data_IF_324840331382
#
_entry.id   IF_324840331382
#
_cell.length_a   1.000
_cell.length_b   1.000
_cell.length_c   1.000
_cell.angle_alpha   90.00
_cell.angle_beta   90.00
_cell.angle_gamma   90.00
#
_symmetry.space_group_name_H-M   'P 1'
#
loop_
_entity.id
_entity.type
_entity.pdbx_description
1 polymer ?
#
# COMPACT_ATOMS: atom_id res chain seq x y z
N UNK A 1 -4.65 22.62 11.21
CA UNK A 1 -4.84 21.55 9.95
C UNK A 1 -5.66 20.17 10.45
N UNK A 2 -6.48 19.81 11.55
CA UNK A 2 -6.88 18.97 12.63
C UNK A 2 -7.98 18.04 12.32
N UNK A 3 -9.02 18.48 11.27
CA UNK A 3 -10.30 18.36 11.09
C UNK A 3 -10.33 17.02 9.25
N UNK A 4 -9.20 17.36 8.45
CA UNK A 4 -9.47 16.69 7.25
C UNK A 4 -8.72 15.38 7.08
N UNK A 5 -8.27 14.85 7.66
CA UNK A 5 -7.39 13.44 7.48
C UNK A 5 -8.49 12.29 8.42
N UNK A 6 -9.43 12.79 8.83
CA UNK A 6 -10.20 11.64 9.56
C UNK A 6 -11.42 11.73 8.57
N UNK A 7 -11.80 11.79 7.23
CA UNK A 7 -12.85 11.46 6.27
C UNK A 7 -12.74 10.08 5.60
N UNK A 8 -10.99 9.70 5.34
CA UNK A 8 -10.30 8.73 4.74
C UNK A 8 -10.99 7.58 5.19
N UNK A 9 -11.17 6.96 6.36
CA UNK A 9 -10.90 6.52 7.30
C UNK A 9 -12.80 5.16 6.88
N UNK A 10 -13.07 6.17 6.52
CA UNK A 10 -14.84 5.71 5.70
C UNK A 10 -14.83 5.55 4.54
N UNK A 11 -14.26 6.37 3.79
CA UNK A 11 -14.32 6.29 2.16
C UNK A 11 -13.57 5.46 0.94
N UNK A 12 -13.01 4.37 1.94
CA UNK A 12 -12.41 3.65 1.05
C UNK A 12 -13.97 2.15 0.91
N UNK A 13 -14.66 2.22 2.03
CA UNK A 13 -15.88 1.61 1.46
C UNK A 13 -17.15 1.91 0.57
N UNK A 14 -16.66 3.56 -0.23
CA UNK A 14 -17.58 4.53 -1.04
C UNK A 14 -17.19 4.79 -2.41
N UNK A 15 -15.82 4.86 -2.68
CA UNK A 15 -15.32 5.04 -3.92
C UNK A 15 -15.85 4.26 -4.80
N UNK A 16 -16.07 3.22 -4.98
CA UNK A 16 -16.73 1.90 -5.95
C UNK A 16 -17.90 2.87 -6.79
N UNK A 17 -18.12 3.75 -6.64
CA UNK A 17 -19.88 4.06 -6.75
C UNK A 17 -19.53 5.91 -7.80
N UNK A 18 -18.15 6.66 -8.06
CA UNK A 18 -18.19 7.71 -9.10
C UNK A 18 -17.29 7.75 -9.70
N UNK A 19 -17.10 7.25 -10.61
CA UNK A 19 -16.05 7.91 -12.25
C UNK A 19 -17.42 8.86 -12.74
N UNK A 20 -17.15 10.18 -13.13
CA UNK A 20 -17.51 10.69 -13.79
C UNK A 20 -17.40 10.35 -15.45
N UNK A 21 -17.70 10.15 -16.00
CA UNK A 21 -17.94 9.80 -17.97
C UNK A 21 -16.99 11.27 -18.51
N UNK A 22 -16.16 11.29 -19.03
CA UNK A 22 -15.67 12.19 -19.74
C UNK A 22 -15.99 10.96 -21.75
N UNK A 23 -16.89 11.37 -21.98
CA UNK A 23 -17.18 10.70 -23.15
C UNK A 23 -15.87 11.25 -24.59
N UNK A 24 -14.91 10.40 -24.91
CA UNK A 24 -14.12 10.08 -25.82
C UNK A 24 -13.90 9.04 -26.53
N UNK A 25 -14.68 8.76 -27.49
CA UNK A 25 -14.47 7.37 -28.70
C UNK A 25 -14.16 6.04 -27.89
N UNK A 26 -15.16 5.27 -28.40
CA UNK A 26 -14.91 3.99 -28.51
C UNK A 26 -13.43 3.30 -29.14
N UNK A 27 -12.70 2.96 -28.07
CA UNK A 27 -11.77 1.75 -27.59
C UNK A 27 -12.16 0.70 -27.43
N UNK A 28 -11.94 -0.95 -27.75
CA UNK A 28 -12.19 -1.53 -27.41
C UNK A 28 -11.40 -1.56 -25.60
N UNK A 29 -11.83 -1.42 -24.58
CA UNK A 29 -11.41 -1.32 -23.04
C UNK A 29 -11.48 -2.82 -22.87
N UNK A 30 -10.12 -3.04 -23.38
CA UNK A 30 -9.26 -4.41 -22.68
C UNK A 30 -7.88 -4.10 -21.47
N UNK A 31 -8.13 -4.28 -20.74
CA UNK A 31 -6.74 -3.89 -19.94
C UNK A 31 -5.75 -4.07 -20.48
N UNK A 32 -4.55 -3.32 -20.29
CA UNK A 32 -3.34 -3.19 -20.61
C UNK A 32 -2.68 -4.67 -20.71
N UNK A 33 -2.07 -4.96 -21.54
CA UNK A 33 -1.20 -6.09 -21.35
C UNK A 33 -0.02 -5.90 -21.11
N UNK A 34 0.72 -6.71 -20.78
CA UNK A 34 2.14 -6.61 -20.09
C UNK A 34 3.25 -5.83 -20.93
N UNK A 35 3.57 -6.17 -22.18
CA UNK A 35 4.21 -5.18 -22.63
C UNK A 35 3.96 -3.31 -22.31
N UNK A 36 2.50 -3.29 -22.84
CA UNK A 36 2.04 -1.76 -22.60
C UNK A 36 2.03 -1.81 -21.54
N UNK A 37 1.70 -1.64 -20.23
CA UNK A 37 1.92 -1.30 -18.91
C UNK A 37 3.60 -1.41 -18.35
N UNK A 38 4.41 -2.02 -19.12
CA UNK A 38 6.26 -2.04 -18.87
C UNK A 38 6.33 -0.80 -19.71
N UNK A 39 5.83 -0.12 -20.80
CA UNK A 39 6.52 0.48 -21.51
C UNK A 39 5.29 2.37 -21.10
N UNK A 40 4.79 2.18 -20.18
CA UNK A 40 4.17 2.98 -20.00
C UNK A 40 5.27 4.28 -18.78
N UNK A 41 5.11 5.58 -18.65
CA UNK A 41 5.60 6.65 -17.71
C UNK A 41 5.30 6.33 -16.27
N UNK A 42 6.40 6.55 -15.22
CA UNK A 42 6.03 5.71 -13.96
C UNK A 42 5.18 5.78 -13.46
N UNK A 43 3.84 7.35 -13.59
CA UNK A 43 3.07 7.54 -13.18
C UNK A 43 1.78 6.39 -13.63
N UNK A 44 1.59 6.10 -14.81
CA UNK A 44 0.86 5.75 -15.27
C UNK A 44 0.75 4.27 -15.56
N UNK A 45 2.04 4.04 -15.06
CA UNK A 45 2.40 2.69 -14.67
C UNK A 45 1.86 2.17 -13.68
N UNK A 46 2.30 3.00 -12.21
CA UNK A 46 1.83 2.89 -11.13
C UNK A 46 0.28 2.82 -10.96
N UNK A 47 -0.59 3.84 -11.68
CA UNK A 47 -1.93 3.84 -11.53
C UNK A 47 -2.40 2.00 -11.88
N UNK A 48 -2.00 1.68 -13.12
CA UNK A 48 -1.95 0.59 -13.71
C UNK A 48 -1.79 -0.57 -12.93
N UNK A 49 -0.63 -0.67 -11.95
CA UNK A 49 -0.78 -1.44 -11.22
C UNK A 49 -1.59 -1.48 -9.65
N UNK A 50 -2.29 0.03 -9.10
CA UNK A 50 -3.29 -0.20 -7.96
C UNK A 50 -3.66 -0.49 -9.00
N UNK A 51 -4.67 -0.49 -10.04
CA UNK A 51 -5.97 -0.89 -10.64
C UNK A 51 -6.14 -2.50 -10.53
N UNK A 52 -4.37 -2.79 -10.85
CA UNK A 52 -4.50 -4.75 -10.82
C UNK A 52 -4.01 -5.38 -9.60
N UNK A 53 -3.79 -4.58 -8.85
CA UNK A 53 -3.73 -5.25 -7.29
C UNK A 53 -3.91 -4.63 -6.28
N UNK A 54 -4.68 -3.59 -6.32
CA UNK A 54 -5.56 -3.06 -4.83
C UNK A 54 -5.70 -3.87 -4.03
N UNK A 55 -6.75 -4.45 -4.84
CA UNK A 55 -8.22 -5.71 -4.18
C UNK A 55 -7.68 -7.34 -4.64
N UNK A 56 -6.63 -7.05 -4.63
CA UNK A 56 -5.88 -8.60 -4.43
C UNK A 56 -6.27 -9.13 -3.31
N UNK A 57 -6.39 -10.33 -3.40
CA UNK A 57 -6.46 -11.17 -2.04
C UNK A 57 -4.63 -12.09 -1.76
N UNK A 58 -4.19 -11.82 -0.77
CA UNK A 58 -2.90 -12.98 -1.07
C UNK A 58 -2.96 -13.97 -1.13
N UNK A 59 -3.84 -14.76 -0.76
CA UNK A 59 -4.13 -16.71 -1.55
C UNK A 59 -3.86 -16.88 -3.28
N UNK A 60 -4.21 -15.86 -3.56
CA UNK A 60 -4.02 -15.84 -4.90
C UNK A 60 -3.12 -15.16 -6.29
N UNK A 61 -2.40 -14.98 -5.45
CA UNK A 61 -1.12 -14.27 -5.66
C UNK A 61 0.39 -15.41 -5.84
N UNK A 62 1.46 -15.18 -6.91
CA UNK A 62 2.65 -15.30 -6.69
C UNK A 62 3.01 -14.95 -6.01
N UNK A 63 4.39 -14.96 -5.43
CA UNK A 63 5.65 -14.14 -4.27
C UNK A 63 5.60 -12.73 -5.05
N UNK A 64 5.89 -12.53 -6.59
CA UNK A 64 6.36 -11.51 -7.17
C UNK A 64 4.81 -10.74 -7.15
N UNK A 65 3.67 -11.20 -7.66
CA UNK A 65 3.01 -10.33 -7.31
C UNK A 65 2.28 -10.17 -6.01
N UNK A 66 2.42 -10.86 -4.72
CA UNK A 66 2.32 -10.29 -3.56
C UNK A 66 3.38 -9.42 -3.12
N UNK A 67 4.44 -9.42 -3.30
CA UNK A 67 5.45 -8.04 -2.96
C UNK A 67 5.04 -7.05 -3.27
N UNK A 68 4.72 -6.72 -4.92
CA UNK A 68 3.69 -5.55 -5.41
C UNK A 68 2.33 -5.01 -5.23
N UNK A 69 1.97 -6.15 -4.71
CA UNK A 69 0.18 -6.14 -4.25
C UNK A 69 0.60 -5.17 -2.61
N UNK A 70 1.46 -5.64 -1.84
CA UNK A 70 1.83 -5.69 -0.16
C UNK A 70 2.04 -4.36 -0.35
N UNK A 71 3.04 -3.62 -1.18
CA UNK A 71 3.49 -2.47 -1.26
C UNK A 71 2.59 -1.47 -1.73
N UNK A 72 2.20 -1.87 -2.48
CA UNK A 72 1.11 -0.96 -3.14
C UNK A 72 0.20 -0.31 -1.83
N UNK A 73 -0.74 -1.45 -1.23
CA UNK A 73 -1.27 -1.20 -0.38
C UNK A 73 -0.79 -0.37 1.02
N UNK A 74 0.35 -0.71 1.15
CA UNK A 74 1.30 0.02 1.95
C UNK A 74 1.92 1.20 2.08
N UNK A 75 1.88 1.26 0.70
CA UNK A 75 2.56 3.02 0.47
C UNK A 75 1.07 4.11 0.13
N UNK A 76 0.04 3.53 -0.23
CA UNK A 76 -1.22 4.17 -0.31
C UNK A 76 -1.39 4.58 1.10
N UNK A 77 -1.78 3.26 2.24
CA UNK A 77 -1.89 3.81 3.41
C UNK A 77 -1.06 4.86 4.32
N UNK A 78 0.20 4.88 4.07
CA UNK A 78 1.38 5.26 4.62
C UNK A 78 1.30 7.19 4.21
N UNK A 79 0.71 7.24 2.96
CA UNK A 79 0.63 8.21 2.28
C UNK A 79 -1.05 9.11 2.38
N UNK A 80 -1.44 8.58 2.95
CA UNK A 80 -2.77 9.11 3.37
C UNK A 80 -3.14 9.07 4.88
N UNK A 81 -2.92 8.29 5.88
CA UNK A 81 -2.79 8.03 7.32
C UNK A 81 -1.67 7.30 8.09
N UNK A 82 -0.87 7.13 7.54
CA UNK A 82 0.57 6.47 8.07
C UNK A 82 0.14 4.92 8.26
N UNK A 83 1.09 4.45 9.51
CA UNK A 83 1.05 2.97 9.60
C UNK A 83 -0.06 2.68 10.54
N UNK A 84 -0.29 3.87 11.48
CA UNK A 84 -1.50 3.43 11.76
C UNK A 84 -2.66 2.89 11.17
N UNK A 85 -2.96 3.53 9.90
CA UNK A 85 -3.97 3.81 9.11
C UNK A 85 -3.78 2.46 8.07
N UNK A 86 -2.48 2.42 7.72
CA UNK A 86 -2.70 0.60 7.58
C UNK A 86 -2.57 -0.31 7.78
N UNK A 87 -2.40 -0.41 9.59
CA UNK A 87 -2.49 -1.96 10.25
C UNK A 87 -4.40 -1.98 10.77
N UNK A 88 -4.77 -0.50 10.64
CA UNK A 88 -6.35 -0.36 10.77
C UNK A 88 -7.24 -1.49 9.62
N UNK A 89 -6.57 -0.28 8.13
CA UNK A 89 -7.21 -1.41 6.92
C UNK A 89 -6.49 -2.57 6.36
N UNK A 90 -5.99 -3.24 7.31
CA UNK A 90 -5.32 -4.66 6.83
C UNK A 90 -6.06 -5.69 6.36
N UNK A 91 -7.25 -5.41 6.03
CA UNK A 91 -8.35 -6.41 6.00
C UNK A 91 -7.77 -7.57 5.08
N UNK A 92 -6.91 -7.49 4.31
CA UNK A 92 -6.35 -8.78 3.51
C UNK A 92 -5.31 -9.23 4.27
N UNK A 93 -4.23 -8.85 5.19
CA UNK A 93 -3.55 -9.36 6.05
C UNK A 93 -2.42 -8.97 5.22
N UNK A 94 -1.99 -8.18 4.47
CA UNK A 94 -1.02 -7.80 3.80
C UNK A 94 0.35 -7.57 4.84
N UNK A 95 -0.03 -7.23 6.56
CA UNK A 95 1.14 -6.42 7.09
C UNK A 95 2.21 -7.69 7.44
N UNK A 96 1.85 -8.88 7.22
CA UNK A 96 2.64 -10.23 7.69
C UNK A 96 3.81 -9.90 6.71
N UNK A 97 3.70 -9.72 5.22
CA UNK A 97 4.40 -9.33 4.19
C UNK A 97 5.48 -8.26 3.96
N UNK A 98 5.06 -7.19 4.73
CA UNK A 98 5.61 -6.04 4.41
C UNK A 98 7.12 -6.05 4.56
N UNK A 99 7.85 -6.80 5.55
CA UNK A 99 9.20 -6.60 5.76
C UNK A 99 9.94 -7.49 4.41
N UNK A 100 9.09 -8.23 4.45
CA UNK A 100 10.04 -9.18 3.16
C UNK A 100 9.67 -8.84 1.74
N UNK A 101 8.67 -8.15 1.72
CA UNK A 101 8.21 -6.98 0.33
C UNK A 101 9.36 -5.81 0.23
N UNK A 102 9.17 -5.33 1.15
CA UNK A 102 10.61 -3.72 1.09
C UNK A 102 12.11 -4.45 0.93
N UNK A 103 12.27 -5.48 1.56
CA UNK A 103 13.38 -6.24 1.55
C UNK A 103 13.61 -6.55 -0.52
N UNK A 104 12.97 -7.07 -0.69
CA UNK A 104 12.96 -7.57 -1.81
C UNK A 104 12.96 -6.82 -2.63
N UNK A 105 12.50 -5.39 -3.12
CA UNK A 105 12.37 -4.48 -3.93
C UNK A 105 13.72 -3.65 -3.43
N UNK A 106 14.16 -3.91 -2.19
CA UNK A 106 15.34 -3.08 -1.69
C UNK A 106 15.32 -1.74 -0.91
N UNK A 107 14.19 -1.96 -0.71
CA UNK A 107 14.32 -0.60 0.52
C UNK A 107 14.62 -0.81 2.08
N UNK A 108 15.76 -0.72 2.16
CA UNK A 108 16.63 -1.55 3.35
C UNK A 108 16.43 -0.54 4.59
N UNK A 109 16.17 0.80 4.35
CA UNK A 109 15.85 1.32 5.70
C UNK A 109 14.58 1.72 6.22
N UNK A 110 13.42 1.85 4.92
CA UNK A 110 12.06 1.05 4.87
C UNK A 110 11.96 -0.01 5.84
N UNK A 111 13.16 -1.05 5.08
CA UNK A 111 12.35 -2.24 5.93
C UNK A 111 12.98 -2.79 7.53
N UNK A 112 13.93 -2.08 8.07
CA UNK A 112 14.33 -2.03 8.96
C UNK A 112 13.65 -0.80 9.75
N UNK A 113 13.11 0.32 9.32
CA UNK A 113 12.38 1.40 9.98
C UNK A 113 11.30 0.25 10.67
N UNK A 114 10.38 -0.06 9.87
CA UNK A 114 9.43 -1.13 9.80
C UNK A 114 9.53 -2.40 10.67
N UNK A 115 10.44 -3.18 10.64
CA UNK A 115 10.67 -4.04 11.53
C UNK A 115 10.94 -3.78 13.17
N UNK A 116 11.96 -2.77 13.00
CA UNK A 116 12.37 -2.30 14.48
C UNK A 116 10.82 -1.67 15.28
N UNK A 117 9.88 -0.89 14.48
CA UNK A 117 8.73 -0.80 15.20
C UNK A 117 8.03 -1.79 15.87
N UNK A 118 7.76 -3.05 14.82
CA UNK A 118 6.86 -4.03 14.67
C UNK A 118 7.62 -5.02 15.88
N UNK A 119 8.99 -4.62 16.10
CA UNK A 119 9.48 -5.48 16.92
C UNK A 119 9.54 -5.05 18.67
N UNK A 120 9.45 -3.76 18.48
CA UNK A 120 9.87 -3.32 19.87
C UNK A 120 8.39 -3.07 20.45
N UNK A 121 7.43 -2.75 19.62
CA UNK A 121 6.32 -2.89 20.22
C UNK A 121 5.07 -4.13 20.17
N UNK A 122 6.01 -5.56 20.19
CA UNK A 122 5.60 -7.12 20.10
C UNK A 122 4.24 -7.03 19.08
N UNK A 123 4.40 -6.63 17.69
CA UNK A 123 2.81 -6.20 17.21
C UNK A 123 3.10 -8.17 16.50
N UNK A 124 2.19 -8.78 16.76
CA UNK A 124 2.18 -9.80 15.91
C UNK A 124 1.04 -9.55 14.64
N UNK A 125 1.96 -9.08 13.53
CA UNK A 125 1.58 -8.92 12.30
C UNK A 125 0.60 -9.81 11.34
N UNK A 126 0.94 -11.00 11.85
CA UNK A 126 -0.04 -12.14 11.59
C UNK A 126 -1.78 -12.13 11.70
N UNK A 127 -1.61 -11.48 13.33
CA UNK A 127 -3.25 -11.63 13.72
C UNK A 127 -3.47 -9.70 14.18
N UNK A 128 -4.03 -9.47 12.87
CA UNK A 128 -4.40 -8.09 13.18
C UNK A 128 -6.03 -7.26 13.46
N UNK A 129 -6.56 -8.61 14.07
CA UNK A 129 -7.82 -8.46 14.79
C UNK A 129 -8.06 -7.76 15.66
N UNK A 130 -6.81 -7.58 16.35
CA UNK A 130 -6.59 -6.56 17.32
C UNK A 130 -7.01 -4.66 16.78
N UNK A 131 -6.78 -4.60 15.69
CA UNK A 131 -6.45 -3.47 15.15
C UNK A 131 -8.00 -2.73 14.90
N UNK A 132 -9.10 -3.76 14.68
CA UNK A 132 -10.33 -3.43 13.71
C UNK A 132 -10.75 -2.08 14.32
N UNK A 133 -11.55 -1.30 13.72
CA UNK A 133 -12.58 -0.66 14.22
C UNK A 133 -13.60 -0.08 13.35
N UNK A 134 -14.50 0.27 13.99
CA UNK A 134 -15.78 0.55 13.75
C UNK A 134 -16.64 2.06 13.76
N UNK A 135 -15.50 3.07 14.56
CA UNK A 135 -15.81 3.94 14.87
C UNK A 135 -14.46 4.69 14.48
N UNK A 136 -14.57 6.16 14.02
CA UNK A 136 -13.37 7.25 14.60
C UNK A 136 -12.91 7.22 16.29
N UNK A 137 -13.61 6.69 17.27
CA UNK A 137 -13.35 6.74 18.21
C UNK A 137 -12.09 5.56 18.62
N UNK A 138 -12.65 4.08 18.06
CA UNK A 138 -11.88 3.22 18.00
C UNK A 138 -10.15 3.49 17.36
N UNK A 139 -10.60 4.25 16.08
CA UNK A 139 -9.19 4.74 15.24
C UNK A 139 -8.48 5.65 16.23
N UNK A 140 -8.77 6.38 17.15
CA UNK A 140 -8.04 7.08 17.53
C UNK A 140 -7.36 6.48 19.13
N UNK A 141 -7.90 5.70 19.64
CA UNK A 141 -7.34 4.56 20.33
C UNK A 141 -6.76 3.34 20.12
N UNK A 142 -6.52 3.32 18.38
CA UNK A 142 -5.39 2.41 18.17
C UNK A 142 -4.46 3.55 17.75
N UNK A 143 -4.00 4.79 17.37
CA UNK A 143 -3.62 5.56 17.12
C UNK A 143 -3.12 5.80 18.47
N UNK A 144 -3.15 6.40 19.42
CA UNK A 144 -2.47 6.21 20.87
C UNK A 144 -2.22 5.39 21.39
N UNK A 145 -2.09 3.97 20.71
CA UNK A 145 -1.71 2.65 21.46
C UNK A 145 -0.32 2.44 21.03
N UNK A 146 0.40 3.05 20.30
CA UNK A 146 1.65 2.93 19.68
C UNK A 146 2.32 4.43 19.26
N UNK A 147 3.93 4.79 19.08
CA UNK A 147 4.07 5.92 19.00
C UNK A 147 4.58 5.66 17.39
N UNK A 148 3.37 6.04 16.94
CA UNK A 148 3.09 5.82 15.23
C UNK A 148 3.61 7.51 14.35
N UNK A 149 3.47 8.71 15.54
CA UNK A 149 3.66 9.87 14.49
C UNK A 149 5.27 9.76 14.81
N UNK A 150 6.40 9.59 15.57
CA UNK A 150 7.56 9.13 15.61
C UNK A 150 7.82 7.77 14.36
N UNK A 151 7.01 7.02 14.21
CA UNK A 151 7.81 6.45 13.03
C UNK A 151 7.11 7.06 11.77
N UNK A 152 6.19 7.54 11.51
CA UNK A 152 6.04 8.30 10.41
C UNK A 152 6.45 9.29 9.68
N UNK A 153 7.36 10.24 10.77
CA UNK A 153 8.32 10.78 10.72
C UNK A 153 9.67 11.20 10.21
N UNK A 154 10.02 9.93 11.08
CA UNK A 154 10.87 9.41 10.21
C UNK A 154 10.89 8.50 8.96
N UNK A 155 9.63 7.40 8.81
CA UNK A 155 9.35 7.17 7.09
C UNK A 155 9.58 7.94 6.05
N UNK A 156 8.93 8.93 6.80
CA UNK A 156 9.17 10.36 5.87
C UNK A 156 10.38 10.91 5.36
N UNK A 157 11.35 11.04 6.27
CA UNK A 157 12.79 11.25 6.25
C UNK A 157 13.22 10.49 5.53
N UNK A 158 13.37 9.14 5.63
CA UNK A 158 13.59 7.83 4.74
C UNK A 158 13.13 7.56 3.75
N UNK A 159 11.53 8.34 3.00
CA UNK A 159 11.08 8.00 1.60
C UNK A 159 11.60 9.18 0.92
N UNK A 160 12.16 10.64 1.38
CA UNK A 160 12.85 11.78 0.73
C UNK A 160 13.96 11.23 0.10
N UNK A 161 14.63 9.96 0.34
CA UNK A 161 16.04 9.66 0.25
C UNK A 161 15.85 7.82 -0.64
N UNK A 162 14.73 7.25 -0.24
CA UNK A 162 15.14 5.78 -0.69
C UNK A 162 13.12 5.72 -1.04
N UNK A 163 13.07 6.08 -2.52
CA UNK A 163 11.73 6.25 -3.06
C UNK A 163 10.53 4.74 -3.33
N UNK A 164 9.90 4.57 -2.66
CA UNK A 164 9.33 3.06 -2.52
C UNK A 164 8.60 2.96 -4.12
N UNK A 165 7.93 4.11 -4.40
CA UNK A 165 7.34 3.87 -5.34
C UNK A 165 8.37 3.91 -6.74
N UNK A 166 9.67 4.53 -6.65
CA UNK A 166 10.66 4.46 -8.10
C UNK A 166 11.01 3.01 -7.68
N UNK A 167 11.67 2.80 -6.53
CA UNK A 167 12.13 0.94 -6.10
C UNK A 167 10.92 -0.35 -6.91
N UNK A 168 9.93 0.35 -6.57
CA UNK A 168 8.55 -0.85 -6.77
C UNK A 168 8.47 -0.62 -8.49
N UNK A 169 8.33 -0.09 -9.20
CA UNK A 169 8.52 0.34 -10.58
C UNK A 169 9.77 -0.37 -11.09
N UNK A 170 10.78 0.04 -10.59
CA UNK A 170 12.10 -0.83 -10.92
C UNK A 170 12.32 -2.19 -10.92
N UNK A 171 11.80 -2.57 -9.58
CA UNK A 171 11.28 -3.99 -9.73
C UNK A 171 10.36 -4.80 -10.36
N UNK A 172 9.21 -3.95 -10.87
CA UNK A 172 8.46 -4.45 -11.81
C UNK A 172 9.14 -4.87 -13.10
N UNK A 173 9.52 -4.19 -13.63
CA UNK A 173 10.57 -4.01 -14.95
C UNK A 173 11.55 -4.89 -15.15
N UNK A 174 11.96 -4.86 -13.82
CA UNK A 174 12.67 -6.16 -13.69
C UNK A 174 12.38 -7.91 -14.05
N UNK A 175 10.79 -7.62 -13.40
CA UNK A 175 10.10 -8.97 -13.63
C UNK A 175 8.52 -8.95 -14.01
N UNK A 176 8.63 -8.02 -15.01
CA UNK A 176 7.09 -7.94 -15.28
C UNK A 176 6.28 -9.24 -15.65
N UNK A 177 7.15 -9.91 -16.53
CA UNK A 177 6.39 -11.31 -17.11
C UNK A 177 6.11 -12.47 -15.67
N UNK A 178 6.82 -11.99 -14.65
CA UNK A 178 5.77 -12.79 -13.29
C UNK A 178 4.82 -12.12 -12.96
N UNK A 179 4.89 -10.96 -12.78
CA UNK A 179 4.05 -10.17 -12.22
C UNK A 179 2.74 -9.76 -13.01
N UNK A 180 3.07 -9.58 -13.86
CA UNK A 180 1.92 -9.05 -15.15
C UNK A 180 0.78 -9.84 -15.95
N UNK A 181 1.57 -11.12 -15.92
CA UNK A 181 0.92 -12.57 -16.39
C UNK A 181 0.21 -13.65 -15.04
#
# INVERSE_FOLDING_TARGET
MRKLIILLVLMISLMSGCMVSSNDGITNDTAPNTDEILAMEDNDMYDALITRFMDAEPNTLNQKQLTVAALITFDAEMMNGGLCQFFVNDYNGYAQYIRDALGEVGAVEMQKHYSTFVNQNEIDVTKMNSFRIVSIQDYLKQYERFPYESFDTTFSEIYQNEDLSELLLAYVRLHGDEILN
#
